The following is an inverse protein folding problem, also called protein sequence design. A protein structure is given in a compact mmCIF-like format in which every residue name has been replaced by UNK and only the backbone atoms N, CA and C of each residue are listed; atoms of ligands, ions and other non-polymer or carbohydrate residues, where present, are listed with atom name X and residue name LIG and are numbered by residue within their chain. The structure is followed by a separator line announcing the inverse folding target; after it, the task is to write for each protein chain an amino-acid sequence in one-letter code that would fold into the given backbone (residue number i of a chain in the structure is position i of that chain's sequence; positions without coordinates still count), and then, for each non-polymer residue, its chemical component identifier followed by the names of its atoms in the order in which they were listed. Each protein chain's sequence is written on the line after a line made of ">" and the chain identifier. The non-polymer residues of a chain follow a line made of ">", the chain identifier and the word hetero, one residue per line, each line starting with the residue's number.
data_IF_974539893147
#
_entry.id   IF_974539893147
#
_cell.length_a   1.000
_cell.length_b   1.000
_cell.length_c   1.000
_cell.angle_alpha   90.00
_cell.angle_beta   90.00
_cell.angle_gamma   90.00
#
_symmetry.space_group_name_H-M   'P 1'
#
loop_
_entity.id
_entity.type
_entity.pdbx_description
1 polymer ?
#
# COMPACT_ATOMS: atom_id res chain seq x y z
N UNK A 1 8.70 12.66 -7.48
CA UNK A 1 8.21 11.17 -8.15
C UNK A 1 6.67 10.80 -8.19
N UNK A 2 5.50 12.22 -6.92
CA UNK A 2 4.63 11.56 -7.38
C UNK A 2 3.37 12.11 -7.95
N UNK A 3 3.44 13.36 -8.31
CA UNK A 3 2.84 14.13 -9.41
C UNK A 3 2.92 13.34 -11.21
N UNK A 4 4.00 12.76 -11.02
CA UNK A 4 4.19 11.52 -12.39
C UNK A 4 3.80 10.40 -12.18
N UNK A 5 3.30 9.80 -10.98
CA UNK A 5 2.63 8.24 -10.75
C UNK A 5 1.02 8.91 -11.07
N UNK A 6 0.85 10.13 -10.05
CA UNK A 6 -0.60 10.64 -10.38
C UNK A 6 -1.08 10.38 -12.07
N UNK A 7 -0.19 11.52 -12.39
CA UNK A 7 -0.50 11.87 -14.17
C UNK A 7 -0.63 10.32 -14.53
N UNK A 8 0.88 9.52 -14.41
CA UNK A 8 0.49 7.97 -15.16
C UNK A 8 -0.91 7.22 -15.01
N UNK A 9 -1.37 7.33 -13.61
CA UNK A 9 -2.17 6.97 -13.14
C UNK A 9 -3.51 7.04 -14.13
N UNK A 10 -3.55 8.29 -14.07
CA UNK A 10 -4.90 8.90 -14.48
C UNK A 10 -4.89 9.30 -16.33
N UNK A 11 -3.60 8.72 -17.20
CA UNK A 11 -3.20 8.76 -18.43
C UNK A 11 -3.44 10.62 -18.40
N UNK A 12 -2.96 11.10 -17.69
CA UNK A 12 -3.00 12.75 -17.76
C UNK A 12 -1.63 13.27 -17.92
N UNK A 13 -1.04 14.62 -18.73
CA UNK A 13 0.35 15.22 -18.32
C UNK A 13 -0.22 15.72 -17.13
N UNK A 14 1.48 16.31 -16.21
CA UNK A 14 1.61 16.57 -14.74
C UNK A 14 0.79 18.05 -15.02
N UNK A 15 1.28 18.88 -15.78
CA UNK A 15 0.19 20.52 -15.69
C UNK A 15 -0.87 20.17 -15.78
N UNK A 16 -1.82 19.09 -16.41
CA UNK A 16 -3.26 18.90 -16.43
C UNK A 16 -3.57 18.62 -15.15
N UNK A 17 -2.62 17.64 -13.93
CA UNK A 17 -3.33 17.17 -12.81
C UNK A 17 -2.92 18.40 -11.55
N UNK A 18 -1.66 19.24 -11.99
CA UNK A 18 -1.73 20.68 -11.45
C UNK A 18 -2.79 21.56 -11.30
N UNK A 19 -3.80 21.51 -12.42
CA UNK A 19 -4.99 22.52 -12.81
C UNK A 19 -5.89 21.50 -12.20
N UNK A 20 -6.66 20.63 -12.41
CA UNK A 20 -7.34 19.53 -11.69
C UNK A 20 -7.92 19.24 -10.60
N UNK A 21 -6.34 19.14 -9.99
CA UNK A 21 -6.40 18.69 -8.27
C UNK A 21 -6.01 19.82 -7.79
N UNK A 22 -6.37 19.99 -6.32
CA UNK A 22 -5.94 20.61 -5.27
C UNK A 22 -4.57 19.88 -4.65
N UNK A 23 -4.03 21.17 -4.13
CA UNK A 23 -2.72 20.76 -3.16
C UNK A 23 -3.36 19.41 -2.22
N UNK A 24 -4.47 20.04 -1.86
CA UNK A 24 -5.00 18.64 -0.25
C UNK A 24 -4.81 17.20 -0.96
N UNK A 25 -5.69 17.22 -2.33
CA UNK A 25 -5.95 15.73 -2.71
C UNK A 25 -4.70 15.69 -3.31
N UNK A 26 -3.97 16.32 -3.64
CA UNK A 26 -2.66 15.36 -4.09
C UNK A 26 -1.59 14.66 -3.30
N UNK A 27 -1.88 16.01 -1.68
CA UNK A 27 -1.14 15.53 -0.69
C UNK A 27 -2.02 14.19 -0.27
N UNK A 28 -3.01 13.70 -0.22
CA UNK A 28 -3.97 12.69 0.60
C UNK A 28 -3.40 11.73 -0.37
N UNK A 29 -4.00 11.82 -1.88
CA UNK A 29 -2.90 10.73 -2.89
C UNK A 29 -1.67 10.01 -2.21
N UNK A 30 -0.48 11.03 -2.02
CA UNK A 30 0.56 10.62 -1.52
C UNK A 30 0.65 10.12 -0.28
N UNK A 31 -0.22 10.32 0.70
CA UNK A 31 -0.44 9.78 1.78
C UNK A 31 -1.28 8.28 1.25
N UNK A 32 -1.95 7.82 0.88
CA UNK A 32 -2.53 6.65 0.70
C UNK A 32 -2.10 5.68 -0.26
N UNK A 33 -1.32 6.48 -1.06
CA UNK A 33 -0.26 5.37 -1.91
C UNK A 33 0.68 5.10 -0.75
N UNK A 34 1.37 5.73 -0.12
CA UNK A 34 2.48 5.75 0.91
C UNK A 34 2.03 4.35 2.11
N UNK A 35 0.81 4.80 2.18
CA UNK A 35 0.00 3.92 3.00
C UNK A 35 -0.26 2.52 2.21
N UNK A 36 -0.74 2.29 1.14
CA UNK A 36 -1.04 1.06 0.36
C UNK A 36 0.70 0.61 0.27
N UNK A 37 1.55 1.26 0.06
CA UNK A 37 3.13 0.58 0.15
C UNK A 37 3.67 0.44 1.52
N UNK A 38 3.22 0.27 2.16
CA UNK A 38 3.80 0.19 3.42
C UNK A 38 3.06 -1.14 4.29
N UNK A 39 4.42 -2.19 4.33
CA UNK A 39 3.83 -3.75 4.92
C UNK A 39 3.12 -3.86 6.09
N UNK A 40 3.82 -3.14 6.61
CA UNK A 40 2.64 -3.35 7.89
C UNK A 40 0.97 -2.95 7.72
N UNK A 41 0.68 -1.98 6.90
CA UNK A 41 -1.20 -1.61 6.47
C UNK A 41 -1.28 -3.10 6.02
N UNK A 42 -0.49 -3.24 4.72
CA UNK A 42 -1.00 -4.03 3.96
C UNK A 42 -1.15 -5.63 4.74
N UNK A 43 -0.17 -6.08 5.81
CA UNK A 43 -0.08 -7.12 6.40
C UNK A 43 -1.69 -7.08 7.56
N UNK A 44 -2.07 -5.79 7.68
CA UNK A 44 -3.57 -5.33 8.89
C UNK A 44 -4.53 -5.75 8.03
N UNK A 45 -4.40 -5.28 6.77
CA UNK A 45 -5.63 -5.86 6.02
C UNK A 45 -5.65 -6.95 5.49
N UNK A 46 -4.45 -7.77 4.72
CA UNK A 46 -4.36 -9.10 5.20
C UNK A 46 -5.08 -10.16 5.99
N UNK A 47 -4.69 -9.52 7.33
CA UNK A 47 -5.01 -10.22 8.59
C UNK A 47 -6.63 -10.12 8.72
N UNK A 48 -6.93 -8.76 8.57
CA UNK A 48 -8.59 -8.76 8.84
C UNK A 48 -9.21 -9.15 7.62
N UNK A 49 -8.57 -9.61 6.49
CA UNK A 49 -9.64 -10.37 5.68
C UNK A 49 -9.35 -11.92 5.79
N UNK A 50 -8.78 -12.67 7.16
CA UNK A 50 -9.08 -13.88 6.99
C UNK A 50 -10.53 -14.09 7.94
N UNK A 51 -11.52 -14.43 7.20
CA UNK A 51 -12.67 -14.77 8.22
C UNK A 51 -12.67 -15.58 9.56
N UNK A 52 -11.84 -16.89 9.20
CA UNK A 52 -11.95 -17.60 10.72
C UNK A 52 -10.72 -17.53 11.09
N UNK A 53 -10.97 -18.52 12.23
CA UNK A 53 -9.47 -18.50 13.35
C UNK A 53 -8.47 -19.47 13.00
N UNK A 54 -8.65 -20.47 11.91
CA UNK A 54 -7.78 -21.48 10.80
C UNK A 54 -7.09 -20.79 10.15
N UNK A 55 -7.57 -20.10 9.54
CA UNK A 55 -7.05 -18.56 8.04
C UNK A 55 -5.91 -17.66 9.17
N UNK A 56 -6.38 -17.53 10.36
CA UNK A 56 -5.60 -16.21 10.88
C UNK A 56 -4.44 -16.90 11.69
N UNK A 57 -4.59 -17.79 11.77
CA UNK A 57 -3.66 -18.97 12.68
C UNK A 57 -2.18 -19.30 11.68
N UNK A 58 -3.05 -19.73 10.07
CA UNK A 58 -2.08 -19.86 9.06
C UNK A 58 -1.14 -19.05 8.15
N UNK A 59 -2.32 -17.53 8.17
CA UNK A 59 -1.61 -16.49 8.15
C UNK A 59 -0.62 -16.01 8.37
N UNK A 60 -0.17 -16.33 10.47
CA UNK A 60 0.48 -15.76 11.29
C UNK A 60 1.70 -16.69 11.02
N UNK A 61 1.55 -18.30 10.98
CA UNK A 61 2.57 -19.03 11.05
C UNK A 61 3.66 -18.95 9.83
N UNK A 62 2.38 -18.23 8.12
CA UNK A 62 3.45 -17.60 7.04
C UNK A 62 4.23 -16.68 6.94
N UNK A 63 3.21 -15.78 8.07
CA UNK A 63 4.91 -14.55 8.48
C UNK A 63 5.72 -14.97 9.30
N UNK A 64 5.90 -15.43 10.31
CA UNK A 64 6.64 -16.29 11.05
C UNK A 64 8.20 -16.94 10.17
N UNK A 65 7.63 -17.51 9.07
CA UNK A 65 8.67 -18.56 8.57
C UNK A 65 9.21 -17.42 7.25
N UNK A 66 8.37 -16.76 6.85
CA UNK A 66 8.62 -15.48 6.21
C UNK A 66 9.77 -14.51 7.02
N UNK A 67 9.75 -14.28 8.36
CA UNK A 67 11.05 -13.89 8.87
C UNK A 67 12.07 -14.69 9.27
N UNK A 68 11.79 -15.77 9.52
CA UNK A 68 13.08 -16.87 9.78
C UNK A 68 13.61 -17.16 8.45
N UNK A 69 13.17 -16.65 7.29
CA UNK A 69 13.81 -16.85 6.24
C UNK A 69 14.36 -15.52 5.76
N UNK A 70 14.62 -14.28 6.43
CA UNK A 70 14.94 -13.31 6.32
C UNK A 70 16.07 -12.95 6.99
N UNK A 71 16.22 -13.44 8.58
CA UNK A 71 17.69 -13.65 9.19
C UNK A 71 17.93 -14.51 9.35
N UNK A 72 18.21 -15.63 8.53
CA UNK A 72 19.28 -16.39 8.05
C UNK A 72 19.72 -16.49 6.87
N UNK A 73 19.59 -15.33 6.13
CA UNK A 73 20.78 -14.36 5.06
C UNK A 73 21.51 -13.71 5.86
#
# INVERSE_FOLDING_TARGET
>A
MYLVSLADRHCKPVWQIEQEYSDEDITEFMALDRLKNDQSYRNKIEFSTCDTPQKKTAYIQRKLEEQRKRNNR
#
